data_IF_093488894986
#
_entry.id   IF_093488894986
#
_cell.length_a   1.000
_cell.length_b   1.000
_cell.length_c   1.000
_cell.angle_alpha   90.00
_cell.angle_beta   90.00
_cell.angle_gamma   90.00
#
_symmetry.space_group_name_H-M   'P 1'
#
loop_
_entity.id
_entity.type
_entity.pdbx_description
1 polymer ?
#
# COMPACT_ATOMS: atom_id res chain seq x y z
N UNK A 1 -12.08 16.04 -20.46
CA UNK A 1 -13.02 16.96 -20.30
C UNK A 1 -11.82 17.96 -19.47
N UNK A 2 -11.97 18.70 -19.77
CA UNK A 2 -10.75 19.60 -19.70
C UNK A 2 -11.40 20.75 -18.44
N UNK A 3 -11.41 20.02 -17.41
CA UNK A 3 -11.61 20.79 -16.08
C UNK A 3 -11.44 22.08 -15.88
N UNK A 4 -11.94 23.17 -15.82
CA UNK A 4 -11.08 24.89 -15.95
C UNK A 4 -10.02 25.06 -14.38
N UNK A 5 -9.17 25.20 -14.45
CA UNK A 5 -8.23 25.80 -13.34
C UNK A 5 -8.64 26.08 -12.36
N UNK A 6 -9.85 26.90 -12.43
CA UNK A 6 -10.74 27.76 -11.40
C UNK A 6 -11.23 27.27 -9.86
N UNK A 7 -12.10 26.00 -10.48
CA UNK A 7 -13.01 25.59 -10.07
C UNK A 7 -11.91 24.60 -8.52
N UNK A 8 -10.27 24.06 -9.10
CA UNK A 8 -9.89 23.29 -8.21
C UNK A 8 -8.91 24.36 -7.49
N UNK A 9 -8.56 25.29 -7.74
CA UNK A 9 -8.13 26.51 -6.60
C UNK A 9 -9.31 26.91 -5.36
N UNK A 10 -10.34 26.74 -5.68
CA UNK A 10 -11.86 27.23 -4.73
C UNK A 10 -11.87 25.91 -3.93
N UNK A 11 -11.67 24.51 -4.40
CA UNK A 11 -11.87 23.58 -3.47
C UNK A 11 -10.87 23.37 -2.13
N UNK A 12 -9.72 23.38 -2.74
CA UNK A 12 -8.17 23.32 -1.42
C UNK A 12 -8.24 24.40 -0.86
N UNK A 13 -9.16 25.71 -1.27
CA UNK A 13 -8.80 26.80 -0.17
C UNK A 13 -10.01 26.25 0.27
N UNK A 14 -11.45 25.94 0.53
CA UNK A 14 -12.04 25.84 1.76
C UNK A 14 -11.62 25.26 2.70
N UNK A 15 -10.26 24.06 2.72
CA UNK A 15 -9.49 23.16 3.13
C UNK A 15 -8.33 24.02 3.87
N UNK A 16 -8.19 25.61 3.59
CA UNK A 16 -7.22 26.04 4.04
C UNK A 16 -5.57 26.20 3.63
N UNK A 17 -5.37 25.45 2.18
CA UNK A 17 -4.15 24.83 1.26
C UNK A 17 -4.08 25.84 0.15
N UNK A 18 -3.25 25.71 -0.36
CA UNK A 18 -2.76 26.41 -1.39
C UNK A 18 -2.34 25.45 -2.63
N UNK A 19 -3.00 25.91 -3.80
CA UNK A 19 -2.63 24.87 -5.12
C UNK A 19 -0.99 25.02 -5.30
N UNK A 20 -0.42 23.85 -5.07
CA UNK A 20 1.45 23.89 -5.32
C UNK A 20 1.57 23.20 -5.92
N UNK A 21 1.05 21.94 -6.32
CA UNK A 21 1.46 20.77 -7.31
C UNK A 21 0.65 21.02 -8.55
N UNK A 22 1.24 20.86 -9.54
CA UNK A 22 0.93 21.07 -10.83
C UNK A 22 0.27 19.51 -11.11
N UNK A 23 -1.23 19.70 -11.78
CA UNK A 23 -1.73 18.25 -11.82
C UNK A 23 -1.17 17.85 -13.20
N UNK A 24 -0.24 17.12 -14.12
CA UNK A 24 0.02 17.35 -14.75
C UNK A 24 -0.05 15.42 -15.34
N UNK A 25 -0.06 14.79 -14.47
CA UNK A 25 -0.44 13.06 -14.37
C UNK A 25 -1.87 12.45 -14.94
N UNK A 26 -2.16 11.87 -15.69
CA UNK A 26 -3.13 11.44 -16.39
C UNK A 26 -3.58 10.22 -15.88
N UNK A 27 -5.09 9.70 -16.28
CA UNK A 27 -5.29 8.32 -15.30
C UNK A 27 -4.66 7.22 -15.58
N UNK A 28 -3.92 6.97 -16.69
CA UNK A 28 -2.98 5.98 -17.05
C UNK A 28 -1.61 5.86 -16.44
N UNK A 29 -1.15 6.95 -15.81
CA UNK A 29 -0.12 7.43 -15.31
C UNK A 29 -0.10 7.24 -13.70
N UNK A 30 -1.66 7.44 -13.42
CA UNK A 30 -2.05 7.11 -12.05
C UNK A 30 -1.99 5.76 -11.52
N UNK A 31 -2.68 5.19 -12.80
CA UNK A 31 -3.30 4.11 -12.47
C UNK A 31 -1.72 3.25 -12.28
N UNK A 32 -0.60 3.07 -12.90
CA UNK A 32 0.62 2.68 -13.50
C UNK A 32 1.27 3.09 -12.07
N UNK A 33 1.31 4.19 -11.94
CA UNK A 33 1.91 4.90 -10.15
C UNK A 33 1.37 3.99 -9.13
N UNK A 34 0.01 3.63 -9.04
CA UNK A 34 -0.91 3.04 -7.86
C UNK A 34 -0.54 1.10 -7.99
N UNK A 35 -0.39 0.57 -9.25
CA UNK A 35 0.17 -0.57 -9.37
C UNK A 35 1.88 -0.59 -9.15
N UNK A 36 2.28 -0.22 -9.99
CA UNK A 36 4.23 -0.02 -9.57
C UNK A 36 4.35 -0.64 -8.09
N UNK A 37 3.45 0.24 -7.60
CA UNK A 37 3.63 0.20 -5.65
C UNK A 37 3.41 -1.37 -5.00
N UNK A 38 2.63 -1.46 -6.15
CA UNK A 38 1.87 -3.19 -5.04
C UNK A 38 3.02 -3.74 -5.04
N UNK A 39 3.48 -4.51 -4.04
CA UNK A 39 4.91 -5.51 -4.02
C UNK A 39 3.88 -7.17 -4.38
N UNK A 40 3.62 -7.90 -5.74
CA UNK A 40 3.40 -9.08 -5.96
C UNK A 40 3.82 -10.52 -5.05
N UNK A 41 5.43 -10.52 -5.18
CA UNK A 41 6.25 -10.75 -4.84
C UNK A 41 5.99 -11.31 -3.35
N UNK A 42 6.06 -9.96 -1.79
CA UNK A 42 5.64 -10.30 -0.89
C UNK A 42 4.16 -11.09 -0.40
N UNK A 43 3.27 -10.37 -1.38
CA UNK A 43 1.66 -10.92 -1.48
C UNK A 43 1.56 -12.51 -2.05
N UNK A 44 2.29 -12.65 -3.29
CA UNK A 44 1.62 -13.97 -3.49
C UNK A 44 2.61 -14.61 -2.92
N UNK A 45 3.69 -14.89 -2.90
CA UNK A 45 4.59 -15.97 -2.80
C UNK A 45 4.60 -16.37 -1.24
N UNK A 46 4.49 -14.96 -0.32
CA UNK A 46 4.90 -15.40 1.07
C UNK A 46 3.74 -15.86 1.46
N UNK A 47 2.75 -14.97 1.48
CA UNK A 47 1.31 -15.33 2.09
C UNK A 47 0.19 -16.36 1.20
N UNK A 48 0.96 -16.83 0.18
CA UNK A 48 0.24 -17.86 -0.42
C UNK A 48 0.21 -19.04 0.18
N UNK A 49 1.84 -19.37 0.35
CA UNK A 49 2.59 -20.20 1.57
C UNK A 49 1.73 -20.66 2.70
N UNK A 50 1.52 -19.81 3.25
CA UNK A 50 1.23 -19.55 4.42
C UNK A 50 -0.34 -19.90 4.69
N UNK A 51 -1.44 -19.08 3.88
CA UNK A 51 -2.39 -19.38 3.61
C UNK A 51 -2.57 -20.94 3.02
N UNK A 52 -2.15 -21.05 2.55
CA UNK A 52 -1.83 -22.75 2.06
C UNK A 52 -2.01 -23.76 3.10
N UNK A 53 -0.62 -23.41 3.69
CA UNK A 53 -0.58 -24.44 4.46
C UNK A 53 -1.57 -24.31 5.76
N UNK A 54 -2.04 -23.51 6.24
CA UNK A 54 -2.88 -23.44 7.17
C UNK A 54 -4.68 -24.19 6.63
N UNK A 55 -5.12 -23.33 6.02
CA UNK A 55 -6.21 -24.12 5.05
C UNK A 55 -6.54 -24.40 4.04
N UNK A 56 -5.36 -25.36 3.22
CA UNK A 56 -5.21 -25.89 2.50
C UNK A 56 -5.79 -25.94 1.58
N UNK A 57 -6.68 -26.80 0.14
CA UNK A 57 -7.19 -26.38 -0.83
C UNK A 57 -8.34 -25.27 -0.90
N UNK A 58 -9.07 -25.27 -0.13
CA UNK A 58 -10.11 -24.40 0.52
C UNK A 58 -9.89 -22.81 0.70
N UNK A 59 -8.21 -22.72 1.04
CA UNK A 59 -7.73 -21.47 0.88
C UNK A 59 -7.69 -20.49 -0.86
N UNK A 60 -8.03 -21.12 -1.64
CA UNK A 60 -8.23 -20.75 -3.11
C UNK A 60 -9.75 -19.97 -3.19
N UNK A 61 -10.66 -20.56 -2.56
CA UNK A 61 -11.82 -19.63 -2.36
C UNK A 61 -12.36 -18.85 -1.75
N UNK A 62 -11.26 -17.92 -0.73
CA UNK A 62 -11.03 -16.78 -0.52
C UNK A 62 -10.36 -15.50 -0.91
N UNK A 63 -9.81 -16.18 -2.28
CA UNK A 63 -9.65 -14.99 -2.55
C UNK A 63 -10.49 -14.15 -3.38
N UNK A 64 -12.12 -14.92 -3.99
CA UNK A 64 -12.99 -14.46 -4.63
C UNK A 64 -13.73 -13.17 -3.64
N UNK A 65 -13.76 -13.94 -2.22
CA UNK A 65 -14.19 -13.12 -1.49
C UNK A 65 -13.57 -12.10 -0.63
N UNK A 66 -12.24 -12.09 -0.59
CA UNK A 66 -11.22 -11.16 -0.63
C UNK A 66 -11.50 -9.92 -1.62
N UNK A 67 -11.51 -10.57 -2.59
CA UNK A 67 -11.27 -9.36 -3.77
C UNK A 67 -12.36 -8.91 -3.91
N UNK A 68 -13.72 -9.21 -3.69
CA UNK A 68 -15.00 -8.27 -3.88
C UNK A 68 -14.56 -7.18 -2.73
N UNK A 69 -14.31 -7.43 -1.37
CA UNK A 69 -14.60 -6.81 -0.32
C UNK A 69 -13.47 -5.74 -0.70
N UNK A 70 -12.11 -6.35 -1.44
CA UNK A 70 -10.89 -5.00 -1.83
C UNK A 70 -11.66 -4.27 -2.45
N UNK A 71 -12.71 -4.24 -3.58
CA UNK A 71 -13.36 -3.30 -4.55
C UNK A 71 -14.23 -2.64 -4.36
N UNK A 72 -14.74 -3.32 -3.22
CA UNK A 72 -15.71 -2.07 -2.61
C UNK A 72 -15.21 -1.23 -1.65
N UNK A 73 -13.82 -1.30 -0.90
CA UNK A 73 -12.78 -0.28 -0.05
C UNK A 73 -12.43 0.33 -1.41
N UNK A 74 -12.24 0.00 -2.18
CA UNK A 74 -11.34 0.27 -3.28
C UNK A 74 -12.87 1.94 -3.80
N UNK A 75 -13.58 1.34 -4.03
CA UNK A 75 -14.85 2.39 -4.25
C UNK A 75 -14.96 3.28 -3.08
N UNK A 76 -15.23 3.17 -2.17
CA UNK A 76 -15.26 4.10 -1.17
C UNK A 76 -13.79 4.70 -0.76
N UNK A 77 -12.95 4.41 -1.22
CA UNK A 77 -11.67 5.52 -0.94
C UNK A 77 -11.57 6.48 -2.72
N UNK A 78 -12.20 5.77 -3.47
CA UNK A 78 -12.16 6.79 -5.10
C UNK A 78 -13.27 8.11 -4.62
N UNK A 79 -14.31 7.81 -3.78
CA UNK A 79 -15.33 8.35 -3.57
C UNK A 79 -14.38 9.59 -2.42
N UNK A 80 -14.13 9.08 -1.61
CA UNK A 80 -13.12 9.91 -0.09
C UNK A 80 -12.18 10.77 -1.12
N UNK A 81 -11.48 10.23 -2.35
CA UNK A 81 -10.26 11.32 -2.72
C UNK A 81 -10.95 12.44 -4.05
N UNK A 82 -12.19 12.09 -4.56
CA UNK A 82 -13.04 13.36 -5.10
C UNK A 82 -13.57 14.29 -4.29
N UNK A 83 -13.56 13.84 -2.71
CA UNK A 83 -14.65 14.96 -2.26
C UNK A 83 -13.54 15.71 -1.41
N UNK A 84 -12.29 14.91 -1.23
CA UNK A 84 -11.16 15.17 -0.20
C UNK A 84 -9.94 15.23 -0.69
N UNK A 85 -9.24 16.04 -2.18
CA UNK A 85 -8.32 15.76 -3.02
C UNK A 85 -7.45 16.21 -2.03
N UNK A 86 -6.91 16.05 -1.04
CA UNK A 86 -5.99 16.65 -0.38
C UNK A 86 -4.84 15.52 -0.61
N UNK A 87 -3.41 15.79 0.13
CA UNK A 87 -2.33 15.08 -0.32
C UNK A 87 -2.03 14.22 1.57
N UNK A 88 -1.74 13.18 1.53
CA UNK A 88 -1.75 12.69 2.80
C UNK A 88 -2.52 11.71 2.99
N UNK A 89 -3.74 11.26 2.05
CA UNK A 89 -4.89 10.30 2.00
C UNK A 89 -5.17 10.19 3.26
N UNK A 90 -5.51 8.79 3.43
CA UNK A 90 -6.18 8.28 4.99
C UNK A 90 -5.72 9.03 6.30
N UNK A 91 -4.59 9.34 5.96
CA UNK A 91 -4.22 10.35 7.49
C UNK A 91 -5.54 11.67 7.69
N UNK A 92 -5.04 12.79 6.25
CA UNK A 92 -5.81 14.00 6.12
C UNK A 92 -7.56 13.55 6.03
N UNK A 93 -8.11 12.15 5.46
CA UNK A 93 -9.71 11.85 5.68
C UNK A 93 -9.63 12.01 7.00
N UNK A 94 -8.93 11.21 7.88
CA UNK A 94 -9.45 10.71 9.23
C UNK A 94 -9.79 12.19 10.32
N UNK A 95 -8.85 13.00 10.04
CA UNK A 95 -9.01 14.11 10.57
C UNK A 95 -10.24 15.57 9.84
N UNK A 96 -10.31 15.01 8.80
CA UNK A 96 -11.17 16.06 8.45
C UNK A 96 -13.10 15.42 8.72
N UNK A 97 -13.04 14.11 8.62
CA UNK A 97 -14.25 13.16 8.75
C UNK A 97 -14.65 12.99 10.27
N UNK A 98 -13.39 13.15 10.56
CA UNK A 98 -14.04 12.47 12.17
C UNK A 98 -13.19 13.97 13.35
N UNK A 99 -12.55 13.45 13.73
CA UNK A 99 -11.73 14.58 15.51
C UNK A 99 -10.33 14.66 14.98
N UNK A 100 -9.02 15.40 15.19
CA UNK A 100 -8.23 15.54 15.62
C UNK A 100 -7.55 14.64 15.82
N UNK A 101 -7.61 13.74 17.02
CA UNK A 101 -7.51 12.69 17.83
C UNK A 101 -7.57 11.79 17.09
N UNK A 102 -8.68 11.00 16.43
CA UNK A 102 -9.09 10.34 15.83
C UNK A 102 -7.57 9.90 14.16
N UNK A 103 -7.52 11.50 14.13
CA UNK A 103 -6.49 11.41 12.73
C UNK A 103 -4.99 11.50 13.40
N UNK A 104 -4.57 12.00 14.63
CA UNK A 104 -2.92 11.55 15.53
C UNK A 104 -3.10 10.15 15.49
N UNK A 105 -4.37 9.48 16.28
CA UNK A 105 -4.17 7.33 16.09
C UNK A 105 -4.39 7.11 14.58
N UNK A 106 -4.40 7.61 13.73
CA UNK A 106 -4.77 7.07 11.79
C UNK A 106 -3.14 7.22 11.90
N UNK A 107 -2.48 8.68 11.72
CA UNK A 107 -1.11 8.65 12.17
C UNK A 107 -0.25 7.80 12.89
N UNK A 108 -0.28 7.41 14.01
CA UNK A 108 0.57 6.13 14.11
C UNK A 108 0.30 4.95 13.79
N UNK A 109 -0.87 4.11 13.44
CA UNK A 109 -1.45 3.38 13.31
C UNK A 109 -0.71 2.63 11.67
N UNK A 110 -0.56 4.32 10.75
CA UNK A 110 -0.25 3.67 9.44
C UNK A 110 1.17 3.98 9.40
N UNK A 111 1.81 4.65 10.45
CA UNK A 111 3.25 4.65 10.54
C UNK A 111 3.66 3.29 10.93
N UNK A 112 3.05 2.91 11.80
CA UNK A 112 3.32 1.37 12.43
C UNK A 112 3.55 0.35 10.90
N UNK A 113 2.34 0.70 10.38
CA UNK A 113 2.10 -0.41 9.30
C UNK A 113 2.90 -0.03 8.07
N UNK A 114 3.82 1.04 7.79
CA UNK A 114 4.48 1.29 6.52
C UNK A 114 5.87 0.76 6.85
N UNK A 115 6.29 0.55 8.74
CA UNK A 115 7.22 0.50 9.05
C UNK A 115 7.44 -1.67 8.75
N UNK A 116 6.48 -2.11 9.26
CA UNK A 116 6.34 -3.35 9.21
C UNK A 116 6.24 -3.62 7.53
N UNK A 117 5.65 -2.95 6.65
CA UNK A 117 5.62 -3.11 5.44
C UNK A 117 6.92 -3.29 4.86
N UNK A 118 7.85 -2.62 5.31
CA UNK A 118 9.14 -2.39 4.65
C UNK A 118 9.69 -3.16 5.04
N UNK A 119 9.60 -3.84 6.58
CA UNK A 119 10.49 -5.00 7.27
C UNK A 119 10.18 -6.31 6.45
N UNK A 120 8.60 -6.14 6.20
CA UNK A 120 7.99 -7.25 4.91
C UNK A 120 9.01 -7.44 3.56
N UNK A 121 8.85 -6.48 2.88
CA UNK A 121 9.45 -6.50 1.42
C UNK A 121 10.79 -6.97 1.42
N UNK A 122 12.00 -6.84 2.60
CA UNK A 122 13.45 -6.42 2.90
C UNK A 122 13.65 -8.08 3.49
N UNK A 123 12.59 -9.00 4.20
CA UNK A 123 12.42 -10.34 4.13
C UNK A 123 12.11 -11.32 2.89
N UNK A 124 11.35 -10.89 2.43
CA UNK A 124 10.65 -11.47 1.08
C UNK A 124 11.81 -11.42 0.17
N UNK A 125 12.72 -10.18 -0.53
CA UNK A 125 13.76 -10.01 -1.29
C UNK A 125 15.25 -10.68 -0.53
N UNK A 126 15.52 -11.31 0.51
CA UNK A 126 16.36 -11.99 1.23
C UNK A 126 15.80 -12.96 1.08
N UNK A 127 15.13 -13.78 1.48
CA UNK A 127 14.55 -14.58 0.64
C UNK A 127 14.80 -15.41 -1.00
N UNK A 128 14.11 -14.77 -1.80
CA UNK A 128 14.14 -14.76 -3.04
C UNK A 128 15.15 -14.33 -3.80
N UNK A 129 16.28 -13.56 -3.63
CA UNK A 129 17.46 -13.24 -3.80
C UNK A 129 18.47 -14.26 -4.08
N UNK A 130 18.50 -15.04 -2.93
CA UNK A 130 19.86 -16.48 -2.88
C UNK A 130 19.16 -17.45 -4.46
N UNK A 131 17.79 -17.52 -4.30
CA UNK A 131 17.34 -18.56 -4.93
C UNK A 131 17.65 -18.18 -6.43
N UNK A 132 18.01 -16.73 -7.02
CA UNK A 132 18.06 -16.35 -8.56
C UNK A 132 19.44 -16.53 -8.44
N UNK A 133 20.76 -16.13 -7.59
CA UNK A 133 21.93 -16.38 -7.61
C UNK A 133 22.73 -16.55 -5.97
N UNK A 134 23.27 -17.77 -6.28
CA UNK A 134 24.24 -18.03 -4.73
C UNK A 134 25.06 -16.94 -3.98
N UNK A 135 25.48 -16.02 -4.66
CA UNK A 135 26.04 -14.93 -4.84
C UNK A 135 25.54 -14.00 -4.23
N UNK A 136 23.47 -13.53 -3.66
CA UNK A 136 23.17 -13.27 -2.55
C UNK A 136 23.43 -13.51 -1.09
N UNK A 137 23.92 -15.06 -1.07
CA UNK A 137 24.00 -15.58 0.79
C UNK A 137 25.18 -15.14 0.49
N UNK A 138 25.42 -14.32 1.72
CA UNK A 138 26.39 -13.96 2.10
C UNK A 138 26.75 -14.86 3.77
N UNK A 139 26.08 -15.33 4.49
CA UNK A 139 26.02 -16.18 5.33
C UNK A 139 25.12 -17.03 5.87
N UNK A 140 25.15 -18.30 5.37
CA UNK A 140 24.87 -19.85 5.84
C UNK A 140 23.96 -20.23 4.68
N UNK A 141 22.92 -21.00 4.83
CA UNK A 141 22.25 -21.67 4.14
C UNK A 141 20.67 -20.89 3.55
N UNK A 142 20.49 -20.93 2.64
CA UNK A 142 19.11 -20.33 2.31
C UNK A 142 17.86 -20.84 3.21
N UNK A 143 17.56 -21.88 4.38
CA UNK A 143 16.66 -22.53 4.79
C UNK A 143 16.93 -21.71 6.47
N UNK A 144 18.04 -21.54 7.00
CA UNK A 144 18.53 -21.31 7.98
C UNK A 144 18.31 -19.52 8.76
N UNK A 145 17.31 -19.93 9.53
CA UNK A 145 16.41 -19.21 10.71
C UNK A 145 17.55 -17.56 11.29
N UNK A 146 18.81 -18.13 10.90
CA UNK A 146 19.93 -17.44 11.75
C UNK A 146 20.79 -16.76 10.38
N UNK A 147 20.26 -17.42 8.82
CA UNK A 147 20.93 -16.58 7.93
C UNK A 147 19.94 -15.78 7.59
N UNK A 148 18.69 -15.64 7.49
CA UNK A 148 17.37 -14.82 7.32
C UNK A 148 18.09 -13.30 8.28
N UNK A 149 18.25 -13.55 9.41
CA UNK A 149 18.25 -12.16 10.27
C UNK A 149 19.69 -11.63 10.15
N UNK A 150 20.52 -12.24 9.22
CA UNK A 150 22.38 -11.57 9.44
C UNK A 150 21.97 -11.22 8.04
N UNK A 151 21.33 -11.90 7.10
CA UNK A 151 21.28 -10.94 5.68
C UNK A 151 20.50 -10.34 5.55
N UNK A 152 19.18 -9.90 6.19
CA UNK A 152 18.30 -8.63 6.52
C UNK A 152 19.29 -7.14 6.52
#
# INVERSE_FOLDING_TARGET
MKESPVTDNTDLASFGYRQELKRSMGSFSSFAAGFSYISILTGLFQMFHLGYGVAGPGFFWTWPFVLVGQLLVALCFAELATRYPLSGGVYQWSKFIGNPFFGWVTGWIYLACLITSIAAVAMALQVSLPQISGSFQLIGSSGDARSVAVNA
#
